data_IF_932906149663
#
_entry.id   IF_932906149663
#
_cell.length_a   1.000
_cell.length_b   1.000
_cell.length_c   1.000
_cell.angle_alpha   90.00
_cell.angle_beta   90.00
_cell.angle_gamma   90.00
#
_symmetry.space_group_name_H-M   'P 1'
#
loop_
_entity.id
_entity.type
_entity.pdbx_description
1 polymer ?
#
# COMPACT_ATOMS: atom_id res chain seq x y z
N UNK A 1 -33.01 24.89 18.61
CA UNK A 1 -32.48 24.09 18.04
C UNK A 1 -31.08 24.16 16.96
N UNK A 2 -29.98 24.12 17.28
CA UNK A 2 -28.79 24.53 16.67
C UNK A 2 -28.59 22.78 15.92
N UNK A 3 -28.02 22.45 14.86
CA UNK A 3 -27.77 21.71 14.48
C UNK A 3 -26.57 20.76 15.35
N UNK A 4 -26.37 20.32 15.35
CA UNK A 4 -25.28 19.73 16.00
C UNK A 4 -23.66 19.62 14.46
N UNK A 5 -23.16 20.58 14.81
CA UNK A 5 -21.83 20.31 13.86
C UNK A 5 -21.40 18.65 14.32
N UNK A 6 -21.73 17.92 12.97
CA UNK A 6 -21.01 16.79 12.73
C UNK A 6 -19.60 17.07 12.85
N UNK A 7 -18.57 16.76 13.81
CA UNK A 7 -17.42 16.91 13.25
C UNK A 7 -16.82 16.05 12.72
N UNK A 8 -16.53 16.41 11.37
CA UNK A 8 -15.77 15.56 9.75
C UNK A 8 -14.76 14.53 10.89
N UNK A 9 -15.27 13.02 10.81
CA UNK A 9 -13.96 12.55 11.45
C UNK A 9 -12.79 12.42 10.69
N UNK A 10 -11.85 13.21 11.18
CA UNK A 10 -10.21 13.05 10.99
C UNK A 10 -9.81 12.16 9.93
N UNK A 11 -10.66 10.93 10.06
CA UNK A 11 -9.93 9.65 9.46
C UNK A 11 -10.81 9.78 8.02
N UNK A 12 -12.05 10.07 7.71
CA UNK A 12 -12.91 9.95 6.56
C UNK A 12 -12.67 11.66 5.91
N UNK A 13 -11.53 12.43 6.74
CA UNK A 13 -11.41 13.68 5.78
C UNK A 13 -10.39 13.09 5.53
N UNK A 14 -9.15 12.62 5.75
CA UNK A 14 -7.56 12.16 5.49
C UNK A 14 -8.11 11.42 4.63
N UNK A 15 -9.05 10.31 4.21
CA UNK A 15 -9.52 9.20 3.42
C UNK A 15 -9.97 10.05 2.29
N UNK A 16 -10.80 10.94 2.43
CA UNK A 16 -11.42 11.48 1.29
C UNK A 16 -10.27 12.66 0.77
N UNK A 17 -9.65 13.04 1.51
CA UNK A 17 -8.05 13.99 1.17
C UNK A 17 -7.46 13.03 0.15
N UNK A 18 -6.55 11.87 0.71
CA UNK A 18 -5.62 11.24 0.25
C UNK A 18 -5.98 10.02 -1.02
N UNK A 19 -7.63 9.59 -0.68
CA UNK A 19 -8.26 8.51 -1.67
C UNK A 19 -9.14 9.05 -2.79
N UNK A 20 -9.94 10.74 -2.37
CA UNK A 20 -10.61 10.91 -3.89
C UNK A 20 -9.75 12.09 -4.40
N UNK A 21 -8.58 12.53 -4.10
CA UNK A 21 -7.93 12.63 -5.33
C UNK A 21 -7.69 11.88 -6.17
N UNK A 22 -7.56 12.41 -7.24
CA UNK A 22 -7.16 11.01 -8.37
C UNK A 22 -6.05 10.77 -8.06
N UNK A 23 -6.44 9.34 -7.92
CA UNK A 23 -5.01 8.46 -7.11
C UNK A 23 -4.16 8.41 -8.29
N UNK A 24 -2.63 8.72 -8.23
CA UNK A 24 -2.14 9.86 -8.65
C UNK A 24 -1.78 8.83 -10.40
N UNK A 25 -1.55 9.69 -11.64
CA UNK A 25 -1.23 8.87 -12.50
C UNK A 25 -0.33 8.77 -12.08
N UNK A 26 0.22 6.92 -12.07
CA UNK A 26 1.45 6.59 -11.49
C UNK A 26 1.69 5.51 -11.99
N UNK A 27 1.04 4.72 -12.43
CA UNK A 27 1.28 3.37 -13.22
C UNK A 27 2.05 4.16 -14.53
N UNK A 28 3.29 3.90 -14.47
CA UNK A 28 4.12 4.06 -16.13
C UNK A 28 3.41 2.65 -17.33
N UNK A 29 3.50 2.49 -18.60
CA UNK A 29 2.65 1.79 -18.89
C UNK A 29 4.12 2.03 -19.91
N UNK A 30 4.47 0.29 -20.21
CA UNK A 30 5.23 -0.05 -21.55
C UNK A 30 4.53 -0.55 -22.27
N UNK A 31 3.94 0.07 -23.76
CA UNK A 31 3.61 -1.43 -24.92
C UNK A 31 2.38 -1.82 -24.43
N UNK A 32 1.36 -1.45 -23.30
CA UNK A 32 0.12 -1.35 -23.36
C UNK A 32 0.23 -2.11 -21.70
N UNK A 33 1.45 -2.50 -21.08
CA UNK A 33 1.81 -2.88 -19.80
C UNK A 33 2.08 -2.16 -18.97
N UNK A 34 1.05 -2.25 -18.00
CA UNK A 34 1.43 -1.51 -16.22
C UNK A 34 2.88 -1.81 -16.11
N UNK A 35 3.75 -0.77 -15.08
CA UNK A 35 4.71 -0.94 -14.77
C UNK A 35 4.48 -0.76 -13.17
N UNK A 36 5.03 -1.61 -12.27
CA UNK A 36 4.56 -1.87 -11.26
C UNK A 36 5.74 -1.83 -10.17
N UNK A 37 5.98 -1.56 -9.12
CA UNK A 37 6.74 -2.06 -7.87
C UNK A 37 5.63 -3.32 -7.19
N UNK A 38 6.96 -3.62 -6.56
CA UNK A 38 6.73 -4.97 -5.59
C UNK A 38 7.62 -5.59 -4.39
N UNK A 39 6.92 -5.51 -2.98
CA UNK A 39 8.21 -5.61 -2.02
C UNK A 39 8.06 -7.15 -1.73
N UNK A 40 9.02 -7.44 -1.59
CA UNK A 40 9.54 -8.94 -1.55
C UNK A 40 10.47 -9.40 -0.33
N UNK A 41 10.13 -10.26 0.41
CA UNK A 41 10.81 -10.83 1.67
C UNK A 41 11.34 -12.40 1.50
N UNK A 42 12.50 -12.17 0.53
CA UNK A 42 12.80 -13.69 0.38
C UNK A 42 12.78 -15.39 1.30
N UNK A 43 13.22 -14.41 2.44
CA UNK A 43 13.22 -15.69 3.33
C UNK A 43 12.16 -16.28 3.61
N UNK A 44 10.89 -14.80 3.53
CA UNK A 44 9.49 -15.86 4.05
C UNK A 44 8.91 -16.56 2.47
N UNK A 45 9.45 -16.20 1.45
CA UNK A 45 8.79 -16.83 0.17
C UNK A 45 9.11 -18.20 -0.08
N UNK A 46 10.47 -18.60 0.58
CA UNK A 46 10.79 -20.09 0.48
C UNK A 46 9.94 -21.00 2.04
N UNK A 47 9.21 -20.23 2.70
CA UNK A 47 8.25 -20.79 3.25
C UNK A 47 6.94 -20.58 3.51
N UNK A 48 6.52 -19.81 2.24
CA UNK A 48 5.29 -19.69 2.29
C UNK A 48 5.00 -18.94 3.32
N UNK A 49 5.40 -18.34 3.65
CA UNK A 49 5.16 -16.85 4.97
C UNK A 49 4.03 -15.89 4.30
N UNK A 50 3.19 -15.81 5.11
CA UNK A 50 2.55 -14.27 4.71
C UNK A 50 3.37 -13.44 4.61
N UNK A 51 2.53 -12.46 3.76
CA UNK A 51 3.14 -11.07 3.62
C UNK A 51 4.71 -11.12 2.73
N UNK A 52 4.94 -12.30 2.36
CA UNK A 52 5.95 -12.42 1.37
C UNK A 52 5.96 -12.00 0.39
N UNK A 53 5.29 -11.63 -0.90
CA UNK A 53 5.11 -10.56 -1.78
C UNK A 53 3.99 -9.61 -1.53
N UNK A 54 4.15 -8.40 -1.52
CA UNK A 54 3.12 -7.43 -1.57
C UNK A 54 3.56 -6.98 -2.54
N UNK A 55 2.31 -6.87 -3.30
CA UNK A 55 2.45 -5.65 -4.82
C UNK A 55 1.05 -5.40 -5.10
N UNK A 56 0.48 -4.52 -6.40
CA UNK A 56 1.04 -3.59 -6.56
C UNK A 56 1.21 -2.82 -6.07
N UNK A 57 2.33 -1.69 -6.49
CA UNK A 57 2.08 0.01 -5.79
C UNK A 57 2.66 0.59 -7.27
N UNK A 58 2.26 1.54 -7.16
CA UNK A 58 2.25 2.45 -8.47
C UNK A 58 3.83 3.13 -8.61
N UNK A 59 4.36 3.94 -7.34
CA UNK A 59 5.63 4.27 -7.19
C UNK A 59 6.60 3.57 -6.64
N UNK A 60 8.02 4.00 -6.28
CA UNK A 60 8.99 3.25 -5.90
C UNK A 60 8.96 3.45 -3.99
N UNK A 61 8.29 5.58 -4.33
CA UNK A 61 8.29 5.29 -2.71
C UNK A 61 7.30 5.09 -1.98
N UNK A 62 6.35 4.98 -2.60
CA UNK A 62 5.15 3.31 -1.94
C UNK A 62 5.47 2.35 -1.56
N UNK A 63 6.32 1.69 -2.65
CA UNK A 63 6.54 -0.04 -2.03
C UNK A 63 8.03 0.46 -1.13
N UNK A 64 8.62 1.57 -1.12
CA UNK A 64 9.80 1.66 0.00
C UNK A 64 9.13 2.50 1.31
N UNK A 65 7.91 2.77 1.56
CA UNK A 65 7.48 2.87 2.85
C UNK A 65 6.45 1.45 2.90
N UNK A 66 6.01 0.33 2.13
CA UNK A 66 5.38 -0.58 2.77
C UNK A 66 6.53 -1.30 3.24
N UNK A 67 7.69 -1.64 2.66
CA UNK A 67 8.31 -2.14 3.23
C UNK A 67 9.00 -1.88 4.56
N UNK A 68 8.84 -0.54 4.54
CA UNK A 68 9.61 0.05 5.98
C UNK A 68 8.30 -0.79 7.63
N UNK A 69 6.83 -0.57 7.09
CA UNK A 69 6.54 -0.88 8.00
C UNK A 69 5.86 -2.27 8.13
N UNK A 70 6.36 -3.13 6.98
CA UNK A 70 6.03 -4.84 6.37
C UNK A 70 7.99 -5.13 7.44
N UNK A 71 8.76 -4.67 7.42
CA UNK A 71 9.60 -4.56 8.48
C UNK A 71 9.63 -4.62 10.06
N UNK A 72 8.98 -3.68 10.16
CA UNK A 72 8.36 -3.68 11.65
C UNK A 72 7.31 -4.30 12.18
N UNK A 73 6.48 -5.03 11.25
CA UNK A 73 5.48 -5.86 11.49
C UNK A 73 6.04 -7.46 11.46
N UNK A 74 7.27 -7.73 10.93
CA UNK A 74 7.61 -8.91 10.35
C UNK A 74 8.98 -8.80 10.26
N UNK A 75 9.51 -9.20 11.33
CA UNK A 75 10.95 -9.02 12.13
C UNK A 75 11.83 -10.57 11.51
N UNK A 76 12.31 -10.04 10.86
CA UNK A 76 13.62 -11.25 10.04
C UNK A 76 14.30 -10.10 8.88
N UNK A 77 14.55 -11.16 7.48
CA UNK A 77 15.21 -10.54 6.49
C UNK A 77 14.51 -9.28 5.75
N UNK A 78 15.22 -8.60 5.37
CA UNK A 78 14.76 -7.40 4.83
C UNK A 78 14.02 -8.10 3.07
N UNK A 79 13.15 -6.88 3.59
CA UNK A 79 12.60 -6.35 2.49
C UNK A 79 12.73 -6.02 1.27
N UNK A 80 13.16 -6.15 0.00
CA UNK A 80 13.26 -6.05 -1.30
C UNK A 80 12.25 -5.32 -2.27
N UNK A 81 12.88 -4.47 -2.64
CA UNK A 81 11.83 -3.88 -4.04
C UNK A 81 12.05 -3.86 -5.43
N UNK A 82 11.15 -4.49 -6.01
CA UNK A 82 11.50 -5.25 -7.19
C UNK A 82 10.46 -4.38 -8.24
N UNK A 83 11.05 -3.62 -9.28
CA UNK A 83 10.40 -2.98 -10.47
C UNK A 83 9.64 -4.21 -11.60
N UNK A 84 8.54 -4.56 -11.94
CA UNK A 84 7.99 -5.04 -12.30
C UNK A 84 7.19 -4.72 -13.93
N UNK A 85 6.93 -5.37 -14.75
CA UNK A 85 5.82 -5.09 -16.00
C UNK A 85 5.12 -6.22 -16.25
N UNK A 86 3.70 -6.20 -16.05
CA UNK A 86 2.58 -6.77 -16.30
C UNK A 86 2.34 -7.53 -17.27
N UNK A 87 2.51 -9.11 -16.96
CA UNK A 87 2.37 -9.64 -17.70
C UNK A 87 1.20 -9.64 -19.42
N UNK A 88 0.03 -9.34 -18.59
CA UNK A 88 -0.87 -9.06 -19.01
C UNK A 88 -0.63 -7.66 -19.41
N UNK A 89 -1.91 -7.30 -20.89
CA UNK A 89 -2.31 -5.89 -21.01
C UNK A 89 -3.34 -5.34 -20.16
N UNK A 90 -3.17 -4.69 -19.23
CA UNK A 90 -3.62 -4.34 -17.96
C UNK A 90 -3.35 -2.77 -17.64
N UNK A 91 -4.94 -2.05 -17.76
CA UNK A 91 -5.23 -0.68 -18.33
C UNK A 91 -4.59 0.11 -16.60
N UNK A 92 -4.16 1.27 -16.46
CA UNK A 92 -3.66 1.67 -15.20
C UNK A 92 -4.86 1.87 -14.23
N UNK A 93 -6.17 2.50 -14.55
CA UNK A 93 -7.53 2.45 -13.76
C UNK A 93 -7.25 0.67 -13.03
N UNK A 94 -7.36 -0.25 -13.77
CA UNK A 94 -7.29 -1.75 -13.09
C UNK A 94 -5.99 -1.97 -12.58
N UNK A 95 -4.87 -1.33 -12.70
CA UNK A 95 -3.81 -1.78 -11.37
C UNK A 95 -4.15 -0.99 -10.26
N UNK A 96 -4.72 0.47 -10.61
CA UNK A 96 -5.33 1.35 -9.11
C UNK A 96 -6.04 1.02 -8.09
N UNK A 97 -6.86 0.14 -8.56
CA UNK A 97 -7.87 -0.53 -7.63
C UNK A 97 -7.12 -1.59 -6.99
N UNK A 98 -5.96 -2.70 -7.11
CA UNK A 98 -5.42 -3.43 -6.56
C UNK A 98 -4.36 -2.74 -5.69
N UNK A 99 -3.70 -1.48 -6.51
CA UNK A 99 -3.01 -0.84 -5.54
C UNK A 99 -3.78 -0.48 -4.00
N UNK A 100 -4.59 0.27 -4.52
CA UNK A 100 -5.38 0.92 -3.40
C UNK A 100 -5.90 -0.33 -2.18
N UNK A 101 -6.06 -1.60 -2.57
CA UNK A 101 -6.66 -2.63 -1.56
C UNK A 101 -5.21 -2.78 -0.94
N UNK A 102 -4.10 -2.76 -1.43
CA UNK A 102 -2.53 -3.01 -1.00
C UNK A 102 -2.18 -2.31 -0.02
N UNK A 103 -2.57 -0.93 -0.15
CA UNK A 103 -1.92 0.15 0.10
C UNK A 103 -3.21 0.18 1.52
N UNK A 104 -4.25 0.30 1.39
CA UNK A 104 -5.28 -0.13 2.48
C UNK A 104 -4.65 -0.92 3.63
N UNK A 105 -4.56 -2.00 3.31
CA UNK A 105 -4.23 -3.26 4.39
C UNK A 105 -2.32 -2.98 4.72
N UNK A 106 -1.71 -2.17 4.01
CA UNK A 106 -0.51 -1.91 4.93
C UNK A 106 -0.52 -0.70 5.91
N UNK A 107 -1.45 0.43 5.50
CA UNK A 107 -2.16 1.23 6.20
C UNK A 107 -2.71 0.69 7.78
N UNK A 108 -3.66 -0.77 7.34
CA UNK A 108 -4.04 -0.91 8.70
C UNK A 108 -3.29 -1.19 9.40
N UNK A 109 -1.89 -2.22 9.06
CA UNK A 109 -1.16 -2.64 9.42
C UNK A 109 -0.10 -1.36 10.46
N UNK A 110 0.82 -0.46 9.95
CA UNK A 110 0.81 0.88 10.05
C UNK A 110 0.12 1.30 11.35
N UNK A 111 -1.23 1.47 11.37
CA UNK A 111 -2.00 1.38 12.65
C UNK A 111 -1.81 1.22 13.64
N UNK A 112 -2.31 -0.55 13.50
CA UNK A 112 -2.12 -1.82 14.24
C UNK A 112 -0.94 -0.68 15.62
N UNK A 113 0.25 -0.47 15.05
CA UNK A 113 1.41 -0.40 15.30
C UNK A 113 1.14 0.66 16.63
N UNK A 114 0.67 2.05 16.00
CA UNK A 114 0.50 2.86 16.19
C UNK A 114 -0.44 2.98 17.65
N UNK A 115 -0.89 2.21 17.94
CA UNK A 115 -2.12 2.34 18.85
C UNK A 115 -1.93 0.96 20.16
N UNK A 116 -0.69 0.22 19.12
CA UNK A 116 -0.39 -0.71 20.61
C UNK A 116 0.56 -0.52 21.42
N UNK A 117 0.88 0.96 20.89
CA UNK A 117 2.01 1.65 21.67
C UNK A 117 1.56 3.07 22.77
N UNK A 118 0.07 2.84 22.45
CA UNK A 118 0.30 3.73 23.75
C UNK A 118 -0.54 3.14 24.84
N UNK A 119 0.34 3.57 25.91
CA UNK A 119 0.11 3.23 27.50
C UNK A 119 -0.64 3.58 27.62
N UNK A 120 -2.17 3.50 28.28
CA UNK A 120 -2.97 3.96 29.45
C UNK A 120 -2.33 4.81 30.85
#
# INVERSE_FOLDING_TARGET
>A
MRPASEGLNPYRTWVAKTVERPLCSGFETVEKKAVFWSVVCWETVKSGGERSIVHPFSTEQQAQWAAQVLTTHYPGPMYALLRQISEKDVETAQMEVFERSVVDDVVALELADKHATAPD
#
